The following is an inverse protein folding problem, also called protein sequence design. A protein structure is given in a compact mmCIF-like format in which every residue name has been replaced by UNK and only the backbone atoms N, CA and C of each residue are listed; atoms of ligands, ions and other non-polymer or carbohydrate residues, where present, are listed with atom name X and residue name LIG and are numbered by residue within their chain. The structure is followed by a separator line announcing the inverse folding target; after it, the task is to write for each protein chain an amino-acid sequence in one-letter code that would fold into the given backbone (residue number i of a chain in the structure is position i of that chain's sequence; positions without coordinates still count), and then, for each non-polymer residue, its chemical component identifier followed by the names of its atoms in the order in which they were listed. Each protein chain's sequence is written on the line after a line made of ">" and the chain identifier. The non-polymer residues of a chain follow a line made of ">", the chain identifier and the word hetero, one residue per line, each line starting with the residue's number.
data_IF_328243391020
#
_entry.id   IF_328243391020
#
_cell.length_a   1.000
_cell.length_b   1.000
_cell.length_c   1.000
_cell.angle_alpha   90.00
_cell.angle_beta   90.00
_cell.angle_gamma   90.00
#
_symmetry.space_group_name_H-M   'P 1'
#
loop_
_entity.id
_entity.type
_entity.pdbx_description
1 polymer ?
#
# COMPACT_ATOMS: atom_id res chain seq x y z
N UNK A 1 -44.57 -143.48 31.50
CA UNK A 1 -45.83 -143.02 32.22
C UNK A 1 -46.22 -141.49 31.04
N UNK A 2 -47.38 -141.62 30.25
CA UNK A 2 -48.85 -141.10 30.49
C UNK A 2 -48.66 -139.60 31.05
N UNK A 3 -49.70 -139.00 31.06
CA UNK A 3 -50.77 -138.76 30.50
C UNK A 3 -51.35 -137.19 29.64
N UNK A 4 -52.17 -137.69 28.50
CA UNK A 4 -53.15 -136.82 27.74
C UNK A 4 -54.41 -135.73 29.18
N UNK A 5 -54.39 -134.35 28.09
CA UNK A 5 -55.73 -133.99 28.20
C UNK A 5 -55.93 -131.93 27.92
N UNK A 6 -55.53 -131.25 27.40
CA UNK A 6 -56.78 -131.32 26.83
C UNK A 6 -58.03 -129.86 27.63
N UNK A 7 -58.26 -128.77 27.67
CA UNK A 7 -59.14 -127.75 26.93
C UNK A 7 -58.67 -126.27 27.02
N UNK A 8 -58.02 -125.33 26.21
CA UNK A 8 -59.30 -124.25 25.88
C UNK A 8 -58.90 -123.36 24.59
N UNK A 9 -59.64 -123.33 23.93
CA UNK A 9 -59.43 -122.97 22.39
C UNK A 9 -59.01 -121.04 22.83
N UNK A 10 -58.63 -120.42 21.72
CA UNK A 10 -58.17 -118.93 21.54
C UNK A 10 -57.51 -118.52 20.34
N UNK A 11 -58.17 -118.24 19.36
CA UNK A 11 -57.96 -118.34 18.19
C UNK A 11 -57.04 -117.12 17.91
N UNK A 12 -55.89 -117.30 17.35
CA UNK A 12 -54.49 -116.63 16.65
C UNK A 12 -54.21 -116.87 15.29
N UNK A 13 -54.61 -115.65 14.88
CA UNK A 13 -54.46 -115.44 13.22
C UNK A 13 -53.61 -115.90 12.58
N UNK A 14 -53.24 -116.05 11.42
CA UNK A 14 -52.11 -116.50 10.70
C UNK A 14 -51.15 -115.28 10.53
N UNK A 15 -49.44 -115.29 10.27
CA UNK A 15 -48.92 -114.35 9.68
C UNK A 15 -48.78 -114.76 8.29
N UNK A 16 -49.12 -114.15 7.16
CA UNK A 16 -48.80 -114.53 5.69
C UNK A 16 -47.28 -113.36 5.56
N UNK A 17 -46.61 -114.05 5.11
CA UNK A 17 -45.22 -113.61 4.93
C UNK A 17 -45.43 -112.53 3.88
N UNK A 18 -44.27 -111.36 4.26
CA UNK A 18 -44.38 -109.89 3.45
C UNK A 18 -44.12 -110.09 1.82
N UNK A 19 -44.33 -109.80 1.11
CA UNK A 19 -44.25 -109.74 -0.71
C UNK A 19 -43.15 -108.86 -0.95
N UNK A 20 -41.76 -109.91 -1.36
CA UNK A 20 -40.37 -109.27 -1.37
C UNK A 20 -40.38 -107.91 -2.73
N UNK A 21 -41.19 -107.73 -3.96
CA UNK A 21 -41.39 -106.55 -4.37
C UNK A 21 -42.47 -105.67 -3.49
N UNK A 22 -43.13 -105.49 -2.73
CA UNK A 22 -43.19 -104.42 -1.28
C UNK A 22 -42.37 -103.97 -0.79
N UNK A 23 -41.69 -105.03 -0.34
CA UNK A 23 -40.48 -104.65 0.96
C UNK A 23 -39.35 -103.79 0.09
N UNK A 24 -38.89 -104.41 -1.14
CA UNK A 24 -38.33 -103.91 -2.09
C UNK A 24 -38.87 -102.44 -2.40
N UNK A 25 -39.80 -101.68 -2.75
CA UNK A 25 -40.42 -100.40 -3.58
C UNK A 25 -40.50 -100.23 -1.63
N UNK A 26 -40.81 -100.34 -0.85
CA UNK A 26 -41.01 -99.72 0.91
C UNK A 26 -39.94 -99.02 1.16
N UNK A 27 -38.40 -99.89 0.70
CA UNK A 27 -37.04 -99.72 1.11
C UNK A 27 -36.88 -98.73 -0.14
N UNK A 28 -37.17 -98.60 -1.22
CA UNK A 28 -37.03 -97.41 -1.84
C UNK A 28 -37.38 -96.20 -1.77
N UNK A 29 -38.93 -96.62 -1.09
CA UNK A 29 -39.86 -95.19 -0.78
C UNK A 29 -39.03 -94.47 0.53
N UNK A 30 -38.65 -95.11 1.27
CA UNK A 30 -37.57 -94.78 2.54
C UNK A 30 -36.32 -94.00 2.58
N UNK A 31 -35.93 -94.73 1.41
CA UNK A 31 -34.88 -94.37 0.51
C UNK A 31 -34.86 -92.91 0.32
N UNK A 32 -35.48 -92.59 -0.65
CA UNK A 32 -36.10 -91.65 -1.50
C UNK A 32 -36.72 -90.40 -0.43
N UNK A 33 -37.54 -90.98 0.94
CA UNK A 33 -37.79 -90.37 1.96
C UNK A 33 -36.84 -89.86 3.01
N UNK A 34 -35.32 -90.29 3.19
CA UNK A 34 -34.32 -89.90 3.37
C UNK A 34 -33.79 -89.20 2.72
N UNK A 35 -33.44 -89.25 1.74
CA UNK A 35 -32.94 -88.57 0.33
C UNK A 35 -33.73 -86.71 0.67
N UNK A 36 -35.12 -86.59 0.52
CA UNK A 36 -35.66 -86.08 0.41
C UNK A 36 -35.53 -84.71 1.52
N UNK A 37 -35.82 -85.79 2.63
CA UNK A 37 -35.27 -84.39 4.09
C UNK A 37 -33.87 -84.23 3.95
N UNK A 38 -33.15 -84.99 3.62
CA UNK A 38 -31.69 -84.57 3.67
C UNK A 38 -31.62 -83.60 2.49
N UNK A 39 -32.20 -83.53 1.45
CA UNK A 39 -32.11 -82.05 0.15
C UNK A 39 -33.01 -81.59 0.94
N UNK A 40 -33.99 -81.13 1.76
CA UNK A 40 -34.98 -80.37 2.67
C UNK A 40 -34.11 -79.48 3.66
N UNK A 41 -33.16 -80.40 4.34
CA UNK A 41 -31.97 -79.69 5.54
C UNK A 41 -31.07 -79.00 4.74
N UNK A 42 -30.49 -79.14 3.37
CA UNK A 42 -29.61 -78.89 2.56
C UNK A 42 -30.30 -76.99 1.97
N UNK A 43 -31.39 -76.96 1.64
CA UNK A 43 -32.22 -76.57 0.95
C UNK A 43 -32.38 -74.99 2.32
N UNK A 44 -32.68 -75.34 3.37
CA UNK A 44 -33.16 -74.67 4.69
C UNK A 44 -31.91 -73.77 5.10
N UNK A 45 -30.59 -75.01 4.71
CA UNK A 45 -29.14 -74.07 5.34
C UNK A 45 -28.92 -73.47 4.19
N UNK A 46 -28.87 -73.38 3.03
CA UNK A 46 -28.58 -72.79 1.77
C UNK A 46 -29.53 -71.23 2.11
N UNK A 47 -30.88 -71.31 2.22
CA UNK A 47 -31.68 -70.36 2.53
C UNK A 47 -31.33 -68.90 3.13
N UNK A 48 -30.41 -69.53 4.25
CA UNK A 48 -30.33 -69.33 5.42
C UNK A 48 -29.06 -68.85 5.42
N UNK A 49 -28.30 -69.16 4.84
CA UNK A 49 -26.89 -68.81 4.29
C UNK A 49 -26.95 -67.55 3.37
N UNK A 50 -28.09 -67.64 2.68
CA UNK A 50 -28.68 -66.52 1.38
C UNK A 50 -29.23 -65.36 2.11
N UNK A 51 -29.83 -65.71 3.41
CA UNK A 51 -30.46 -64.55 3.62
C UNK A 51 -29.51 -63.56 4.67
N UNK A 52 -28.61 -64.46 5.45
CA UNK A 52 -27.39 -64.32 5.93
C UNK A 52 -26.36 -62.66 5.04
N UNK A 53 -26.10 -63.75 3.99
CA UNK A 53 -25.34 -62.95 2.90
C UNK A 53 -25.90 -61.49 2.25
N UNK A 54 -27.17 -61.34 1.92
CA UNK A 54 -28.13 -60.25 1.98
C UNK A 54 -28.21 -59.58 2.93
N UNK A 55 -28.15 -59.86 3.74
CA UNK A 55 -28.39 -58.77 5.31
C UNK A 55 -26.74 -58.22 5.35
N UNK A 56 -25.78 -58.27 5.31
CA UNK A 56 -23.89 -58.87 4.89
C UNK A 56 -24.18 -57.66 4.10
N UNK A 57 -24.32 -57.96 2.51
CA UNK A 57 -24.34 -57.10 1.44
C UNK A 57 -25.02 -55.82 1.61
N UNK A 58 -26.59 -55.71 2.30
CA UNK A 58 -27.38 -54.27 2.24
C UNK A 58 -26.75 -53.78 3.55
N UNK A 59 -25.68 -53.81 4.52
CA UNK A 59 -25.14 -52.73 5.19
C UNK A 59 -23.56 -52.52 4.61
N UNK A 60 -22.72 -53.71 4.05
CA UNK A 60 -21.82 -52.93 3.05
C UNK A 60 -22.30 -51.80 2.17
N UNK A 61 -23.56 -52.16 1.30
CA UNK A 61 -24.32 -51.10 0.77
C UNK A 61 -24.45 -50.08 1.15
N UNK A 62 -24.97 -50.08 2.46
CA UNK A 62 -25.28 -48.74 2.93
C UNK A 62 -24.00 -47.97 3.60
N UNK A 63 -22.99 -48.48 3.90
CA UNK A 63 -21.48 -48.42 4.40
C UNK A 63 -20.60 -47.00 3.09
N UNK A 64 -21.06 -47.99 1.65
CA UNK A 64 -20.54 -47.42 0.81
C UNK A 64 -21.61 -46.29 0.75
N UNK A 65 -23.09 -46.21 0.38
CA UNK A 65 -23.65 -45.28 0.68
C UNK A 65 -23.27 -44.04 1.34
N UNK A 66 -23.36 -43.99 2.61
CA UNK A 66 -22.69 -42.92 3.58
C UNK A 66 -21.34 -42.71 3.13
N UNK A 67 -20.55 -43.32 2.67
CA UNK A 67 -18.66 -42.96 2.32
C UNK A 67 -19.02 -42.09 1.38
N UNK A 68 -19.98 -42.37 0.18
CA UNK A 68 -20.28 -41.92 -0.62
C UNK A 68 -20.76 -40.24 -0.79
N UNK A 69 -21.64 -40.40 0.27
CA UNK A 69 -22.25 -39.18 0.68
C UNK A 69 -20.96 -38.22 1.57
N UNK A 70 -20.34 -38.34 2.64
CA UNK A 70 -19.59 -38.01 2.79
C UNK A 70 -18.39 -37.55 2.00
N UNK A 71 -17.83 -38.15 0.64
CA UNK A 71 -17.10 -37.96 0.21
C UNK A 71 -18.02 -36.73 -1.14
N UNK A 72 -18.79 -37.12 -1.34
CA UNK A 72 -19.39 -35.80 -1.69
C UNK A 72 -19.48 -34.31 -1.41
N UNK A 73 -19.80 -34.43 0.04
CA UNK A 73 -19.92 -32.91 1.16
C UNK A 73 -18.49 -32.85 1.03
N UNK A 74 -17.54 -33.28 1.29
CA UNK A 74 -15.92 -33.10 1.41
C UNK A 74 -15.67 -32.06 0.00
N UNK A 75 -15.92 -33.15 -1.43
CA UNK A 75 -15.81 -32.65 -2.36
C UNK A 75 -16.66 -30.83 -2.49
N UNK A 76 -17.55 -30.49 -2.01
CA UNK A 76 -18.45 -29.89 -2.44
C UNK A 76 -17.70 -28.58 -1.38
N UNK A 77 -17.51 -28.91 -0.39
CA UNK A 77 -16.15 -27.68 0.56
C UNK A 77 -15.64 -27.24 -0.10
N UNK A 78 -14.57 -28.56 -0.15
CA UNK A 78 -13.05 -27.99 -1.29
C UNK A 78 -13.85 -26.97 -2.65
N UNK A 79 -14.99 -26.97 -3.17
CA UNK A 79 -15.04 -26.23 -4.29
C UNK A 79 -15.54 -24.89 -3.63
N UNK A 80 -16.58 -24.71 -2.85
CA UNK A 80 -16.69 -23.88 -1.87
C UNK A 80 -15.84 -22.89 -1.83
N UNK A 81 -14.20 -23.74 -0.95
CA UNK A 81 -13.41 -22.59 -0.68
C UNK A 81 -12.53 -22.01 -1.95
N UNK A 82 -12.45 -22.78 -3.00
CA UNK A 82 -11.68 -22.79 -4.03
C UNK A 82 -12.64 -21.27 -4.87
N UNK A 83 -13.49 -21.48 -4.83
CA UNK A 83 -14.11 -20.41 -5.23
C UNK A 83 -14.39 -19.04 -4.74
N UNK A 84 -14.18 -19.06 -3.25
CA UNK A 84 -13.54 -18.26 -2.00
C UNK A 84 -12.06 -17.60 -2.45
N UNK A 85 -11.53 -18.66 -2.72
CA UNK A 85 -9.84 -18.26 -2.83
C UNK A 85 -9.20 -17.65 -4.63
N UNK A 86 -10.09 -17.86 -5.12
CA UNK A 86 -10.44 -17.16 -6.57
C UNK A 86 -10.40 -16.10 -6.58
N UNK A 87 -11.89 -15.60 -6.03
CA UNK A 87 -12.45 -14.12 -5.64
C UNK A 87 -11.63 -13.33 -4.93
N UNK A 88 -10.65 -13.84 -3.88
CA UNK A 88 -9.75 -13.23 -3.14
C UNK A 88 -8.55 -12.84 -3.93
N UNK A 89 -8.05 -13.71 -4.91
CA UNK A 89 -6.98 -13.42 -5.80
C UNK A 89 -7.24 -12.76 -7.16
N UNK A 90 -8.79 -12.56 -7.53
CA UNK A 90 -8.83 -11.26 -8.51
C UNK A 90 -8.98 -9.62 -7.52
N UNK A 91 -9.63 -10.13 -6.61
CA UNK A 91 -9.46 -8.52 -5.44
C UNK A 91 -7.63 -8.22 -5.12
N UNK A 92 -6.99 -9.19 -5.30
CA UNK A 92 -6.09 -8.47 -4.55
C UNK A 92 -5.04 -8.20 -5.82
N UNK A 93 -5.10 -8.91 -7.19
CA UNK A 93 -4.57 -8.55 -8.24
C UNK A 93 -5.33 -7.27 -8.10
N UNK A 94 -6.49 -6.76 -8.66
CA UNK A 94 -6.94 -5.75 -8.83
C UNK A 94 -6.29 -4.60 -7.67
N UNK A 95 -6.31 -4.71 -6.10
CA UNK A 95 -5.28 -3.80 -5.60
C UNK A 95 -4.27 -3.70 -5.92
N UNK A 96 -3.65 -4.65 -6.69
CA UNK A 96 -2.23 -4.56 -6.63
C UNK A 96 -1.77 -3.75 -8.37
N UNK A 97 -2.77 -3.90 -9.03
CA UNK A 97 -2.77 -3.39 -10.16
C UNK A 97 -2.57 -1.24 -10.10
N UNK A 98 -3.71 -1.00 -9.02
CA UNK A 98 -4.36 0.12 -8.74
C UNK A 98 -2.81 0.42 -7.76
N UNK A 99 -1.86 -0.16 -7.04
CA UNK A 99 -0.62 0.56 -6.22
C UNK A 99 0.49 0.36 -7.36
N UNK A 100 0.21 -0.29 -8.41
CA UNK A 100 1.70 -0.05 -9.61
C UNK A 100 1.10 1.51 -10.04
N UNK A 101 0.02 1.69 -10.30
CA UNK A 101 -0.39 3.10 -11.18
C UNK A 101 -0.19 4.36 -10.14
N UNK A 102 -0.42 3.92 -9.43
CA UNK A 102 0.07 4.55 -7.89
C UNK A 102 1.38 5.15 -7.63
N UNK A 103 1.89 4.22 -7.83
CA UNK A 103 3.91 4.13 -7.33
C UNK A 103 4.89 4.37 -8.49
N UNK A 104 3.65 4.31 -9.98
CA UNK A 104 4.62 5.60 -11.40
C UNK A 104 4.09 6.89 -11.17
N UNK A 105 3.21 7.03 -10.21
CA UNK A 105 2.55 8.10 -10.11
C UNK A 105 3.51 9.20 -9.30
N UNK A 106 3.82 8.17 -7.96
CA UNK A 106 5.12 8.90 -7.04
C UNK A 106 5.94 9.20 -7.44
N UNK A 107 6.39 8.08 -8.05
CA UNK A 107 7.68 8.10 -8.83
C UNK A 107 8.57 9.20 -9.62
N UNK A 108 6.99 9.68 -10.90
CA UNK A 108 7.15 10.65 -11.71
C UNK A 108 6.92 11.96 -10.97
N UNK A 109 6.65 12.34 -9.87
CA UNK A 109 6.28 13.39 -8.96
C UNK A 109 7.35 13.83 -7.90
N UNK A 110 8.22 13.14 -7.94
CA UNK A 110 9.22 12.33 -7.04
C UNK A 110 10.26 13.32 -8.39
N UNK A 111 10.62 12.80 -9.50
CA UNK A 111 11.36 13.07 -10.50
C UNK A 111 10.99 14.64 -10.82
N UNK A 112 9.68 14.75 -11.25
CA UNK A 112 9.46 16.40 -10.98
C UNK A 112 10.03 17.25 -9.82
N UNK A 113 10.08 16.74 -8.79
CA UNK A 113 10.23 17.70 -7.15
C UNK A 113 11.72 17.37 -7.46
N UNK A 114 12.60 16.66 -7.98
CA UNK A 114 13.74 16.74 -8.09
C UNK A 114 14.39 17.78 -9.00
N UNK A 115 13.65 17.67 -10.55
CA UNK A 115 13.83 18.96 -11.35
C UNK A 115 13.57 20.64 -10.89
N UNK A 116 12.55 20.64 -10.22
CA UNK A 116 11.99 21.85 -9.22
C UNK A 116 12.78 22.15 -8.37
N UNK A 117 13.49 21.54 -7.50
CA UNK A 117 14.94 21.85 -6.72
C UNK A 117 15.92 22.50 -7.55
N UNK A 118 16.56 21.66 -8.32
CA UNK A 118 17.24 22.09 -9.09
C UNK A 118 17.31 23.50 -9.72
N UNK A 119 15.87 23.56 -10.72
CA UNK A 119 15.41 24.35 -11.36
C UNK A 119 15.67 26.24 -9.79
N UNK A 120 15.17 25.96 -8.75
CA UNK A 120 15.07 26.63 -7.62
C UNK A 120 16.83 26.88 -7.45
N UNK A 121 17.83 25.99 -7.06
CA UNK A 121 18.78 26.21 -6.78
C UNK A 121 19.36 26.90 -7.33
N UNK A 122 19.10 26.57 -8.89
CA UNK A 122 20.30 27.72 -9.87
C UNK A 122 19.61 28.99 -9.58
N UNK A 123 18.17 29.21 -9.43
CA UNK A 123 17.62 30.56 -9.01
C UNK A 123 18.56 31.14 -8.03
N UNK A 124 18.49 30.52 -6.77
CA UNK A 124 18.78 31.09 -5.60
C UNK A 124 20.32 31.19 -6.05
N UNK A 125 20.91 30.14 -6.61
CA UNK A 125 22.64 30.66 -6.56
C UNK A 125 22.97 31.82 -7.62
N UNK A 126 22.29 32.11 -8.62
CA UNK A 126 21.63 33.38 -9.46
C UNK A 126 21.48 34.63 -8.52
N UNK A 127 20.73 34.59 -7.91
CA UNK A 127 20.15 35.86 -6.89
C UNK A 127 21.08 36.26 -5.79
N UNK A 128 22.07 35.19 -5.23
CA UNK A 128 22.96 35.10 -4.51
C UNK A 128 24.08 36.00 -5.51
N UNK A 129 24.27 35.28 -6.29
CA UNK A 129 25.61 36.21 -7.06
C UNK A 129 25.23 37.70 -7.44
N UNK A 130 24.02 37.66 -7.50
CA UNK A 130 23.63 39.31 -8.28
C UNK A 130 23.42 40.23 -6.70
N UNK A 131 23.12 39.41 -6.05
CA UNK A 131 23.54 40.62 -4.78
C UNK A 131 24.69 40.02 -3.85
N UNK A 132 25.62 39.69 -3.93
CA UNK A 132 26.68 39.08 -4.02
C UNK A 132 27.40 40.48 -4.71
N UNK A 133 27.32 40.62 -6.10
CA UNK A 133 28.04 41.65 -6.92
C UNK A 133 27.32 42.89 -6.40
N UNK A 134 25.93 43.27 -5.79
CA UNK A 134 25.77 44.45 -5.49
C UNK A 134 26.45 45.03 -3.77
N UNK A 135 26.80 43.50 -3.06
CA UNK A 135 27.45 44.24 -1.95
C UNK A 135 29.46 44.17 -2.05
N UNK A 136 29.56 43.56 -3.17
CA UNK A 136 30.89 43.96 -3.50
C UNK A 136 31.39 45.05 -4.26
N UNK A 137 30.14 45.53 -5.04
CA UNK A 137 30.20 46.99 -5.38
C UNK A 137 30.20 47.92 -3.99
N UNK A 138 30.61 47.17 -3.01
CA UNK A 138 31.46 48.45 -1.69
C UNK A 138 31.77 49.45 -2.07
N UNK A 139 32.58 48.88 -3.61
CA UNK A 139 33.02 50.01 -4.07
C UNK A 139 32.24 51.50 -4.07
N UNK A 140 31.13 50.96 -4.71
CA UNK A 140 29.87 52.13 -5.38
C UNK A 140 29.63 52.65 -4.37
N UNK A 141 28.83 51.70 -3.24
CA UNK A 141 27.75 52.01 -1.83
C UNK A 141 29.53 53.13 -1.01
N UNK A 142 30.33 52.88 -0.92
CA UNK A 142 31.56 53.84 -0.08
C UNK A 142 31.53 55.15 -1.55
N UNK A 143 31.40 55.30 -2.89
CA UNK A 143 31.20 56.07 -3.27
C UNK A 143 30.28 56.99 -3.33
N UNK A 144 29.16 56.59 -3.50
CA UNK A 144 28.12 57.20 -3.20
C UNK A 144 27.70 57.94 -1.31
N UNK A 145 28.10 57.20 -0.93
CA UNK A 145 28.64 57.63 0.85
C UNK A 145 29.22 59.05 0.69
N UNK A 146 30.40 58.96 -0.16
CA UNK A 146 31.49 59.68 0.08
C UNK A 146 31.47 60.74 -0.68
N UNK A 147 30.31 60.74 -2.04
CA UNK A 147 29.62 61.78 -2.60
C UNK A 147 28.53 62.38 -2.39
N UNK A 148 27.93 61.72 -1.08
CA UNK A 148 26.73 62.28 -0.23
C UNK A 148 27.14 63.12 0.87
N UNK A 149 28.94 62.77 1.53
CA UNK A 149 29.23 63.19 2.38
C UNK A 149 29.78 64.59 2.07
N UNK A 150 30.20 64.61 0.73
CA UNK A 150 31.20 65.49 -0.05
C UNK A 150 29.61 66.85 -0.55
N UNK A 151 28.85 66.45 -0.92
CA UNK A 151 27.45 67.45 -0.96
C UNK A 151 27.11 68.07 -0.11
N UNK A 152 27.36 67.33 1.33
CA UNK A 152 26.64 67.74 2.78
C UNK A 152 27.89 68.87 3.25
N UNK A 153 29.13 68.71 2.77
CA UNK A 153 29.88 69.57 3.36
C UNK A 153 30.31 71.14 2.02
N UNK A 154 29.69 70.55 1.04
CA UNK A 154 29.41 71.44 -0.01
C UNK A 154 28.25 72.22 0.96
N UNK A 155 27.25 71.83 0.80
CA UNK A 155 26.11 72.58 1.19
C UNK A 155 26.52 73.59 3.02
N UNK A 156 27.16 72.73 3.71
CA UNK A 156 27.63 73.47 4.89
C UNK A 156 28.49 74.54 4.79
N UNK A 157 29.25 74.51 3.82
CA UNK A 157 30.14 75.66 3.35
C UNK A 157 29.55 76.91 2.64
N UNK A 158 28.42 76.10 1.46
CA UNK A 158 27.60 77.21 1.05
C UNK A 158 26.43 78.31 1.83
N UNK A 159 25.90 77.19 3.16
CA UNK A 159 25.46 77.86 4.48
C UNK A 159 26.34 79.19 5.24
N UNK A 160 27.40 78.38 5.31
CA UNK A 160 28.61 80.07 6.02
C UNK A 160 28.14 80.95 4.87
N UNK A 161 28.85 80.72 3.99
CA UNK A 161 29.28 81.74 2.87
C UNK A 161 27.57 82.98 2.80
N UNK A 162 26.22 82.16 2.69
CA UNK A 162 25.38 82.82 2.80
C UNK A 162 25.24 83.36 3.90
N UNK A 163 25.24 82.87 5.21
CA UNK A 163 25.32 84.15 6.45
C UNK A 163 26.19 85.14 6.14
N UNK A 164 27.67 84.91 5.70
CA UNK A 164 28.41 85.93 5.84
C UNK A 164 27.93 86.97 4.54
N UNK A 165 27.23 86.41 3.38
CA UNK A 165 26.65 87.65 2.28
C UNK A 165 25.91 88.90 3.05
N UNK A 166 24.97 87.45 4.00
CA UNK A 166 23.43 88.64 4.86
C UNK A 166 24.11 89.19 5.70
N UNK A 167 25.34 89.14 6.38
CA UNK A 167 25.61 89.97 7.35
C UNK A 167 26.58 91.27 6.96
N UNK A 168 26.88 90.47 5.43
CA UNK A 168 27.65 92.26 4.85
C UNK A 168 26.52 93.30 3.88
N UNK A 169 25.74 92.43 3.71
CA UNK A 169 24.03 93.01 3.14
C UNK A 169 23.51 93.73 4.21
N UNK A 170 23.15 93.81 5.52
CA UNK A 170 22.88 94.24 6.62
C UNK A 170 23.73 94.99 7.01
N UNK A 171 25.29 95.76 6.27
CA UNK A 171 26.09 96.22 6.60
C UNK A 171 26.14 97.44 5.90
N UNK A 172 25.57 97.01 4.55
CA UNK A 172 25.32 97.70 3.56
C UNK A 172 24.26 98.69 4.28
N UNK A 173 23.28 98.90 4.59
CA UNK A 173 22.10 99.34 5.07
C UNK A 173 20.86 98.63 3.57
N UNK A 174 20.77 100.22 3.24
CA UNK A 174 19.53 100.68 2.01
C UNK A 174 19.90 99.94 0.96
N UNK A 175 21.26 99.98 0.58
CA UNK A 175 22.06 99.48 -0.41
C UNK A 175 22.39 98.14 -0.63
N UNK A 176 22.02 97.26 0.36
CA UNK A 176 22.24 95.82 0.49
C UNK A 176 20.76 95.36 0.69
N UNK A 177 19.83 95.53 0.54
CA UNK A 177 18.78 95.12 0.83
C UNK A 177 18.24 93.82 -0.20
N UNK A 178 18.93 94.20 -1.76
CA UNK A 178 18.55 93.14 -2.95
C UNK A 178 19.70 92.09 -2.67
N UNK A 179 20.71 92.00 -1.89
CA UNK A 179 21.51 91.11 -1.77
C UNK A 179 21.52 90.16 -0.89
N UNK A 180 21.04 90.94 0.15
CA UNK A 180 19.86 90.11 1.69
C UNK A 180 19.07 89.03 1.60
N UNK A 181 18.13 89.03 0.18
CA UNK A 181 16.97 88.52 -0.18
C UNK A 181 17.84 87.47 -1.35
N UNK A 182 18.54 87.69 -1.82
CA UNK A 182 19.48 86.93 -2.18
C UNK A 182 20.48 85.49 -1.30
N UNK A 183 20.73 86.09 -0.20
CA UNK A 183 21.78 85.92 0.75
C UNK A 183 20.63 84.40 1.35
N UNK A 184 19.57 85.23 2.25
CA UNK A 184 18.77 84.37 2.48
C UNK A 184 18.07 82.95 1.31
N UNK A 185 17.83 83.04 0.35
CA UNK A 185 17.15 81.87 -0.41
C UNK A 185 18.80 81.31 -0.46
N UNK A 186 20.09 81.46 -0.66
CA UNK A 186 20.99 80.90 -0.72
C UNK A 186 21.35 79.90 0.48
N UNK A 187 20.74 80.72 1.69
CA UNK A 187 21.04 79.78 2.49
C UNK A 187 20.48 78.74 3.00
N UNK A 188 18.90 78.91 2.38
CA UNK A 188 17.85 78.34 2.06
C UNK A 188 18.03 76.78 1.43
N UNK A 189 18.59 77.36 0.50
CA UNK A 189 18.74 76.50 -1.00
C UNK A 189 20.24 75.22 -0.47
N UNK A 190 21.16 76.07 0.71
CA UNK A 190 21.80 75.37 1.48
C UNK A 190 21.18 74.06 2.16
N UNK A 191 20.56 74.57 3.57
CA UNK A 191 19.91 74.10 4.54
C UNK A 191 19.01 72.52 3.57
N UNK A 192 18.03 72.90 2.51
CA UNK A 192 17.55 71.91 2.03
C UNK A 192 18.06 71.06 1.43
N UNK A 193 19.68 71.36 0.50
CA UNK A 193 20.15 70.51 -0.33
C UNK A 193 20.88 69.36 1.26
N UNK A 194 21.02 70.10 2.64
CA UNK A 194 21.84 69.47 4.11
C UNK A 194 21.06 68.44 4.19
N UNK A 195 19.56 68.72 4.12
CA UNK A 195 18.52 67.93 4.59
C UNK A 195 18.17 66.61 3.19
N UNK A 196 18.24 67.04 1.95
CA UNK A 196 18.43 65.91 0.92
C UNK A 196 18.83 65.05 1.46
N UNK A 197 20.57 65.22 1.68
CA UNK A 197 21.73 64.50 2.15
C UNK A 197 21.53 63.78 2.87
N UNK A 198 20.71 63.91 3.68
CA UNK A 198 20.50 63.28 5.52
C UNK A 198 19.81 62.45 4.71
N UNK A 199 18.62 62.43 3.88
CA UNK A 199 17.39 61.72 3.11
C UNK A 199 18.11 60.38 2.83
N UNK A 200 19.06 60.57 1.57
CA UNK A 200 19.63 59.89 0.62
C UNK A 200 20.51 59.26 1.48
N UNK A 201 21.40 59.41 2.44
CA UNK A 201 22.11 58.96 3.45
C UNK A 201 21.59 57.48 4.25
N UNK A 202 20.13 57.83 5.10
CA UNK A 202 19.38 56.81 5.69
C UNK A 202 19.08 55.44 4.57
N UNK A 203 18.34 55.97 3.54
CA UNK A 203 17.92 54.96 2.57
C UNK A 203 19.44 54.26 1.56
N UNK A 204 20.47 54.90 1.64
CA UNK A 204 21.54 54.16 1.19
C UNK A 204 21.76 52.99 2.49
N UNK A 205 21.48 53.37 3.80
CA UNK A 205 21.48 52.27 5.17
C UNK A 205 20.75 51.55 5.09
N UNK A 206 19.36 52.20 4.90
CA UNK A 206 18.41 50.72 4.91
C UNK A 206 18.16 49.69 3.55
N UNK A 207 18.72 50.43 2.57
CA UNK A 207 19.08 49.37 1.68
C UNK A 207 20.41 48.94 1.11
N UNK A 208 21.50 48.65 2.31
CA UNK A 208 22.62 47.46 2.76
C UNK A 208 21.56 46.77 3.78
N UNK A 209 21.20 47.17 4.77
CA UNK A 209 20.32 46.51 5.59
C UNK A 209 19.40 45.31 4.76
N UNK A 210 18.84 46.07 3.99
CA UNK A 210 17.88 45.17 3.29
C UNK A 210 18.77 43.94 2.31
N UNK A 211 19.86 44.32 1.63
CA UNK A 211 20.62 43.36 0.75
C UNK A 211 21.28 42.29 1.95
N UNK A 212 21.78 42.59 3.02
CA UNK A 212 22.30 41.76 4.07
C UNK A 212 21.23 40.73 4.13
N UNK A 213 20.18 41.08 4.61
CA UNK A 213 19.21 40.24 4.92
C UNK A 213 18.53 39.35 3.93
N UNK A 214 18.58 39.50 2.83
CA UNK A 214 17.79 39.07 1.90
C UNK A 214 19.34 37.87 1.40
N UNK A 215 20.47 38.37 1.48
CA UNK A 215 21.39 37.38 1.58
C UNK A 215 21.44 36.12 2.46
N UNK A 216 21.17 36.38 3.63
CA UNK A 216 20.69 35.83 4.85
C UNK A 216 20.22 34.83 4.36
N UNK A 217 18.19 35.25 4.05
CA UNK A 217 17.22 34.36 3.51
C UNK A 217 17.74 33.29 2.21
N UNK A 218 18.35 33.93 1.80
CA UNK A 218 18.88 33.12 0.18
C UNK A 218 19.90 31.89 0.66
N UNK A 219 20.70 32.22 1.71
CA UNK A 219 21.33 31.09 2.13
C UNK A 219 20.46 29.91 3.07
N UNK A 220 19.61 30.29 4.02
CA UNK A 220 18.49 29.58 4.19
C UNK A 220 17.90 28.70 3.47
N UNK A 221 17.55 29.44 2.25
CA UNK A 221 16.84 28.75 0.78
C UNK A 221 17.69 28.20 0.72
N UNK A 222 19.02 27.85 0.10
CA UNK A 222 20.18 26.66 -0.18
C UNK A 222 20.20 25.76 0.96
N UNK A 223 20.29 25.81 1.89
CA UNK A 223 20.35 24.59 3.20
C UNK A 223 18.88 24.03 2.81
N UNK A 224 17.84 24.81 2.74
CA UNK A 224 16.63 23.94 2.93
C UNK A 224 16.44 23.07 1.55
N UNK A 225 17.16 23.45 0.18
CA UNK A 225 16.88 23.05 -1.13
C UNK A 225 17.70 21.98 -0.96
N UNK A 226 19.08 21.87 -0.78
CA UNK A 226 19.99 20.95 -0.38
C UNK A 226 18.92 19.71 0.55
N UNK A 227 18.40 19.71 1.62
CA UNK A 227 17.68 19.08 2.44
C UNK A 227 16.51 18.61 1.85
N UNK A 228 15.91 19.17 1.21
CA UNK A 228 14.72 18.95 0.26
C UNK A 228 15.02 17.76 -0.92
N UNK A 229 16.08 18.39 -1.50
CA UNK A 229 16.73 16.70 -2.55
C UNK A 229 16.61 15.79 -2.04
N UNK A 230 17.85 15.63 -0.57
CA UNK A 230 18.04 14.35 0.19
C UNK A 230 16.60 13.78 0.38
N UNK A 231 15.57 14.63 0.85
CA UNK A 231 14.69 14.00 1.38
C UNK A 231 13.61 13.24 -0.03
N UNK A 232 13.58 14.24 -1.15
CA UNK A 232 12.76 13.63 -2.30
C UNK A 232 13.70 12.45 -3.15
N UNK A 233 15.25 12.42 -3.17
CA UNK A 233 15.44 11.26 -3.16
C UNK A 233 15.60 10.21 -2.63
N UNK A 234 15.56 10.26 -1.11
CA UNK A 234 15.13 9.02 0.13
C UNK A 234 13.71 8.53 -0.45
N UNK A 235 12.54 9.84 -0.75
CA UNK A 235 11.41 8.81 -1.14
C UNK A 235 11.35 7.98 -2.24
N UNK A 236 12.01 8.94 -3.60
CA UNK A 236 12.57 7.99 -4.40
C UNK A 236 12.91 6.26 -4.34
N UNK A 237 14.08 6.33 -3.54
CA UNK A 237 14.38 4.95 -3.07
C UNK A 237 13.43 3.95 -2.63
N UNK A 238 12.40 4.89 -1.76
CA UNK A 238 11.27 3.73 -1.27
C UNK A 238 10.37 3.60 -2.26
N UNK A 239 10.17 4.25 -2.67
CA UNK A 239 9.18 4.16 -3.87
C UNK A 239 9.56 3.75 -4.98
N UNK A 240 10.88 3.11 -5.39
CA UNK A 240 10.93 2.17 -6.27
C UNK A 240 11.72 0.45 -5.38
N UNK A 241 11.95 0.49 -4.01
CA UNK A 241 11.71 -0.41 -3.63
C UNK A 241 10.35 -1.22 -3.23
N UNK A 242 9.22 -0.18 -3.45
CA UNK A 242 7.95 -0.65 -3.51
C UNK A 242 7.48 -1.12 -4.53
N UNK A 243 8.17 -0.72 -5.87
CA UNK A 243 7.69 -1.43 -7.37
C UNK A 243 8.16 -2.64 -7.75
N UNK A 244 9.61 -2.75 -6.73
CA UNK A 244 9.88 -4.42 -7.02
C UNK A 244 9.03 -5.28 -5.92
N UNK A 245 9.06 -4.72 -4.90
CA UNK A 245 7.94 -6.01 -4.03
C UNK A 245 6.69 -6.03 -5.06
N UNK A 246 6.27 -4.83 -5.48
CA UNK A 246 4.63 -5.15 -6.14
C UNK A 246 5.04 -6.01 -6.90
N UNK A 247 5.91 -5.92 -8.04
CA UNK A 247 6.65 -6.88 -9.36
C UNK A 247 6.39 -8.41 -8.96
N UNK A 248 7.29 -8.66 -7.65
CA UNK A 248 6.89 -9.96 -6.79
C UNK A 248 5.86 -10.45 -6.39
N UNK A 249 4.81 -9.34 -6.16
CA UNK A 249 3.58 -9.74 -5.70
C UNK A 249 2.47 -10.29 -7.02
N UNK A 250 3.02 -9.73 -8.20
CA UNK A 250 2.48 -10.12 -9.49
C UNK A 250 2.84 -11.21 -9.84
N UNK A 251 3.38 -11.79 -9.88
CA UNK A 251 4.62 -13.20 -10.16
C UNK A 251 4.09 -13.65 -9.28
N UNK A 252 3.66 -13.52 -8.06
CA UNK A 252 3.23 -14.87 -7.00
C UNK A 252 1.95 -15.01 -7.06
N UNK A 253 0.99 -13.75 -7.41
CA UNK A 253 -0.03 -13.71 -7.81
C UNK A 253 -0.40 -14.72 -9.31
N UNK A 254 0.20 -14.93 -9.94
CA UNK A 254 0.65 -15.56 -11.22
C UNK A 254 0.72 -17.23 -11.07
N UNK A 255 1.93 -17.37 -10.26
CA UNK A 255 1.81 -18.86 -9.81
C UNK A 255 0.66 -19.43 -9.59
N UNK A 256 0.18 -18.46 -8.40
CA UNK A 256 -0.98 -19.24 -7.40
C UNK A 256 -2.11 -19.63 -8.95
N UNK A 257 -2.48 -18.87 -9.40
CA UNK A 257 -3.12 -18.51 -10.35
C UNK A 257 -3.11 -20.09 -11.05
N UNK A 258 -2.32 -20.23 -11.46
CA UNK A 258 -1.60 -21.37 -12.76
C UNK A 258 -1.64 -22.42 -11.94
N UNK A 259 -1.40 -22.90 -10.53
CA UNK A 259 -1.37 -24.53 -9.23
C UNK A 259 -2.90 -24.15 -8.89
N UNK A 260 -3.99 -23.23 -8.93
CA UNK A 260 -5.26 -23.80 -9.12
C UNK A 260 -5.85 -24.65 -10.35
N UNK A 261 -6.20 -25.65 -10.14
CA UNK A 261 -6.94 -26.29 -11.11
C UNK A 261 -8.41 -26.00 -11.73
#
# INVERSE_FOLDING_TARGET
>A
MMFRRRDTATVATLPIAPDPARLAAEAESDRLLAEQHRLRHELAQAIDDRHAARVEAGELHAAIAASQAEQRSQAARVLGRQADLQAGLDQVRSLTGLMQLKLQEGLATVDQTLANLDTVSQRTTASTRALTALQSSSHTYGEVNQAIASIKAIAAQTKMLALNAAIEAARAGEHGRGFSIVAEEVGKLAKDTAGATATISQMMVALQAASDEALQTLSTNATEMDSGAELAFHVGMVLNGLNEQIGTLINDIGQLDSATP
#
